data_IF_765089061847
#
_entry.id   IF_765089061847
#
_cell.length_a   1.000
_cell.length_b   1.000
_cell.length_c   1.000
_cell.angle_alpha   90.00
_cell.angle_beta   90.00
_cell.angle_gamma   90.00
#
_symmetry.space_group_name_H-M   'P 1'
#
loop_
_entity.id
_entity.type
_entity.pdbx_description
1 polymer ?
#
# COMPACT_ATOMS: atom_id res chain seq x y z
N UNK A 1 -8.79 12.08 10.20
CA UNK A 1 -8.14 10.95 9.45
C UNK A 1 -6.92 11.26 8.50
N UNK A 2 -5.86 10.75 9.02
CA UNK A 2 -4.51 10.76 8.54
C UNK A 2 -3.75 9.18 8.37
N UNK A 3 -2.77 9.27 7.82
CA UNK A 3 -2.06 8.50 7.29
C UNK A 3 -1.69 7.38 8.60
N UNK A 4 -0.79 8.30 9.34
CA UNK A 4 -0.40 8.02 10.67
C UNK A 4 -1.47 7.59 11.75
N UNK A 5 -2.45 7.09 11.82
CA UNK A 5 -3.62 6.68 12.12
C UNK A 5 -3.78 4.98 11.56
N UNK A 6 -3.07 5.08 10.94
CA UNK A 6 -3.43 3.42 9.95
C UNK A 6 -1.97 3.13 9.88
N UNK A 7 -1.04 3.62 9.23
CA UNK A 7 0.51 3.24 9.03
C UNK A 7 1.59 2.83 10.60
N UNK A 8 2.34 1.91 9.86
CA UNK A 8 3.31 1.81 11.13
C UNK A 8 4.30 1.77 10.53
N UNK A 9 5.70 2.41 11.36
CA UNK A 9 7.02 2.14 10.55
C UNK A 9 7.36 0.54 10.01
N UNK A 10 7.06 -0.25 11.06
CA UNK A 10 7.21 -1.83 10.63
C UNK A 10 6.29 -2.27 9.31
N UNK A 11 4.89 -1.49 9.10
CA UNK A 11 4.95 -2.14 8.14
C UNK A 11 5.31 -1.19 6.75
N UNK A 12 6.01 -0.45 6.81
CA UNK A 12 6.93 0.11 5.69
C UNK A 12 8.38 -0.99 5.24
N UNK A 13 7.98 -1.00 4.04
CA UNK A 13 9.19 -2.12 3.33
C UNK A 13 9.53 -1.04 2.53
N UNK A 14 11.00 -0.60 2.23
CA UNK A 14 11.56 -0.01 1.71
C UNK A 14 12.42 -0.31 0.46
N UNK A 15 12.53 -1.21 0.53
CA UNK A 15 12.69 -2.57 -0.69
C UNK A 15 12.71 -3.48 -1.05
N UNK A 16 11.42 -3.18 -1.89
CA UNK A 16 10.78 -4.80 -1.90
C UNK A 16 11.63 -5.54 -2.84
N UNK A 17 11.75 -7.03 -2.35
CA UNK A 17 12.77 -8.10 -2.79
C UNK A 17 11.78 -8.53 -4.15
N UNK A 18 10.75 -8.35 -4.54
CA UNK A 18 9.76 -8.95 -5.76
C UNK A 18 9.70 -8.59 -6.97
N UNK A 19 9.95 -8.91 -7.70
CA UNK A 19 9.95 -8.67 -8.83
C UNK A 19 8.15 -8.90 -9.95
N UNK A 20 7.38 -9.31 -9.02
CA UNK A 20 6.41 -9.72 -10.07
C UNK A 20 4.95 -9.11 -9.59
N UNK A 21 3.66 -9.44 -10.21
CA UNK A 21 2.24 -8.76 -9.47
C UNK A 21 2.33 -9.77 -8.16
N UNK A 22 2.38 -10.73 -8.19
CA UNK A 22 2.11 -11.84 -7.15
C UNK A 22 2.65 -12.22 -5.87
N UNK A 23 4.83 -11.82 -6.38
CA UNK A 23 5.10 -11.99 -5.87
C UNK A 23 4.79 -10.79 -4.82
N UNK A 24 4.71 -9.24 -4.95
CA UNK A 24 4.89 -8.18 -4.51
C UNK A 24 3.91 -8.11 -3.64
N UNK A 25 2.47 -9.05 -4.24
CA UNK A 25 1.30 -9.01 -3.23
C UNK A 25 1.52 -9.87 -1.88
N UNK A 26 2.61 -10.66 -2.35
CA UNK A 26 2.45 -12.15 -1.57
C UNK A 26 3.59 -11.04 -0.42
N UNK A 27 4.84 -10.33 -0.71
CA UNK A 27 5.89 -9.94 0.63
C UNK A 27 5.29 -8.84 1.32
N UNK A 28 4.01 -8.16 1.08
CA UNK A 28 3.23 -7.14 1.46
C UNK A 28 2.45 -7.71 2.85
N UNK A 29 1.69 -8.47 1.96
CA UNK A 29 1.06 -9.51 2.63
C UNK A 29 2.30 -10.18 4.24
N UNK A 30 2.93 -11.07 3.56
CA UNK A 30 3.68 -11.55 4.42
C UNK A 30 4.05 -9.91 5.88
N UNK A 31 4.32 -9.23 5.56
CA UNK A 31 4.58 -8.17 6.42
C UNK A 31 4.17 -7.98 7.29
N UNK A 32 2.69 -7.44 6.21
CA UNK A 32 1.20 -7.16 7.31
C UNK A 32 1.03 -7.96 8.44
N UNK A 33 0.97 -9.35 7.93
CA UNK A 33 0.69 -10.43 9.05
C UNK A 33 1.45 -10.93 9.91
N UNK A 34 2.84 -10.29 10.13
CA UNK A 34 3.82 -10.77 10.98
C UNK A 34 3.40 -9.53 11.81
N UNK A 35 2.75 -8.12 11.59
CA UNK A 35 3.02 -6.89 12.11
C UNK A 35 1.44 -6.92 12.84
N UNK A 36 0.55 -8.36 12.30
CA UNK A 36 -0.42 -7.91 13.31
C UNK A 36 -1.31 -9.78 13.04
N UNK A 37 -0.83 -10.28 14.55
CA UNK A 37 -1.16 -11.38 14.00
C UNK A 37 -2.37 -12.09 13.84
N UNK A 38 -3.53 -11.03 14.25
CA UNK A 38 -4.68 -10.89 14.42
C UNK A 38 -5.24 -11.10 12.58
N UNK A 39 -4.67 -11.24 11.78
CA UNK A 39 -4.59 -11.25 10.50
C UNK A 39 -4.28 -12.84 9.83
N UNK A 40 -4.97 -13.90 9.56
CA UNK A 40 -4.61 -14.74 8.82
C UNK A 40 -3.82 -14.39 6.93
N UNK A 41 -2.58 -14.65 7.10
CA UNK A 41 -2.26 -14.34 5.82
C UNK A 41 -2.39 -15.14 4.68
N UNK A 42 -3.25 -16.51 4.32
CA UNK A 42 -3.44 -17.27 3.45
C UNK A 42 -4.60 -16.24 3.10
N UNK A 43 -5.70 -16.00 3.68
CA UNK A 43 -6.98 -15.60 3.34
C UNK A 43 -6.32 -14.39 2.67
N UNK A 44 -5.43 -13.19 3.52
CA UNK A 44 -5.38 -11.82 2.95
C UNK A 44 -4.73 -12.18 2.05
N UNK A 45 -3.98 -13.05 1.37
CA UNK A 45 -3.26 -12.97 0.32
C UNK A 45 -4.29 -13.54 -0.84
N UNK A 46 -5.13 -14.06 -0.77
CA UNK A 46 -6.20 -14.77 -1.28
C UNK A 46 -7.46 -13.45 -1.67
N UNK A 47 -7.53 -12.61 -0.73
CA UNK A 47 -8.62 -11.68 -0.95
C UNK A 47 -7.69 -9.89 -2.20
N UNK A 48 -6.43 -9.93 -1.82
CA UNK A 48 -5.71 -9.46 -2.48
C UNK A 48 -5.87 -9.35 -3.70
N UNK A 49 -5.25 -10.54 -3.91
CA UNK A 49 -5.46 -11.19 -5.48
C UNK A 49 -6.35 -11.25 -5.83
N UNK A 50 -8.01 -11.77 -5.29
CA UNK A 50 -9.30 -11.30 -5.62
C UNK A 50 -9.58 -10.05 -6.68
N UNK A 51 -8.76 -9.27 -5.68
CA UNK A 51 -9.48 -7.84 -6.11
C UNK A 51 -8.72 -7.32 -7.05
N UNK A 52 -7.34 -8.20 -7.46
CA UNK A 52 -6.80 -7.56 -8.31
C UNK A 52 -6.94 -7.75 -10.27
N UNK A 53 -7.93 -9.62 -9.95
CA UNK A 53 -8.36 -10.15 -10.82
C UNK A 53 -9.85 -8.96 -11.74
N UNK A 54 -10.59 -8.49 -10.56
CA UNK A 54 -11.43 -7.64 -11.13
C UNK A 54 -11.05 -6.38 -12.09
N UNK A 55 -10.04 -5.73 -11.44
CA UNK A 55 -9.13 -4.45 -11.86
C UNK A 55 -8.44 -4.25 -11.46
N UNK A 56 -7.26 -4.17 -12.12
CA UNK A 56 -5.63 -3.64 -11.44
C UNK A 56 -5.75 -2.33 -10.56
N UNK A 57 -5.18 -2.60 -9.73
CA UNK A 57 -5.27 -1.11 -8.67
C UNK A 57 -4.24 -0.44 -8.54
N UNK A 58 -3.36 -0.62 -9.76
CA UNK A 58 -1.98 0.27 -10.22
C UNK A 58 -2.59 1.30 -11.15
N UNK A 59 -2.28 2.78 -10.21
CA UNK A 59 -2.32 3.88 -11.27
C UNK A 59 -1.66 4.10 -11.97
N UNK A 60 -1.73 5.27 -12.39
CA UNK A 60 -0.90 6.12 -13.42
C UNK A 60 0.71 6.28 -12.40
N UNK A 61 1.58 6.97 -13.29
CA UNK A 61 2.77 7.38 -12.42
C UNK A 61 3.19 6.70 -11.17
N UNK A 62 3.18 5.88 -11.50
CA UNK A 62 4.05 4.49 -10.78
C UNK A 62 4.06 3.86 -9.46
N UNK A 63 2.04 3.92 -9.19
CA UNK A 63 1.73 3.87 -7.51
C UNK A 63 0.61 3.11 -8.07
N UNK A 64 0.45 1.96 -6.91
CA UNK A 64 -0.28 0.95 -7.16
C UNK A 64 -1.05 0.85 -5.56
N UNK A 65 -2.54 0.36 -5.24
CA UNK A 65 -3.05 0.30 -4.01
C UNK A 65 -3.90 -0.94 -4.11
N UNK A 66 -2.99 -1.62 -3.65
CA UNK A 66 -3.65 -3.09 -3.88
C UNK A 66 -4.63 -3.07 -2.16
N UNK A 67 -5.55 -3.11 -2.48
CA UNK A 67 -6.57 -3.54 -1.18
C UNK A 67 -7.29 -4.61 -1.08
N UNK A 68 -8.54 -4.94 0.05
CA UNK A 68 -8.86 -5.82 0.50
C UNK A 68 -9.97 -5.74 1.80
N UNK A 69 -11.32 -6.33 2.07
CA UNK A 69 -11.44 -6.21 3.25
C UNK A 69 -11.36 -7.79 3.51
N UNK A 70 -11.04 -7.97 4.93
CA UNK A 70 -11.23 -9.03 5.42
C UNK A 70 -12.03 -9.42 7.01
N UNK A 71 -12.16 -10.45 7.50
CA UNK A 71 -12.56 -10.51 8.59
C UNK A 71 -11.49 -10.74 9.59
N UNK A 72 -12.11 -10.45 10.85
CA UNK A 72 -11.01 -10.96 11.94
C UNK A 72 -10.11 -9.28 12.55
N UNK A 73 -10.60 -8.37 11.94
CA UNK A 73 -9.68 -6.83 12.27
C UNK A 73 -10.99 -6.31 12.35
N UNK A 74 -10.54 -5.18 13.27
CA UNK A 74 -11.64 -4.05 13.56
C UNK A 74 -10.85 -2.86 13.69
N UNK A 75 -9.90 -2.80 12.82
CA UNK A 75 -9.09 -1.45 12.47
C UNK A 75 -8.79 -1.65 11.25
N UNK A 76 -8.62 0.01 10.30
CA UNK A 76 -8.38 -0.31 8.40
C UNK A 76 -6.65 -0.40 9.45
N UNK A 77 -5.85 -1.39 8.33
CA UNK A 77 -4.74 -1.13 8.59
C UNK A 77 -3.70 -0.57 6.98
N UNK A 78 -2.15 -0.25 7.09
CA UNK A 78 -1.63 0.24 6.01
C UNK A 78 -0.69 0.04 6.26
N UNK A 79 0.05 -0.46 4.52
CA UNK A 79 1.06 -0.80 4.43
C UNK A 79 1.57 -0.01 3.66
N UNK A 80 2.95 0.06 3.36
CA UNK A 80 3.95 0.65 2.11
C UNK A 80 4.88 -0.35 1.78
N UNK A 81 5.24 -0.36 0.15
CA UNK A 81 6.47 -0.72 0.28
C UNK A 81 7.01 -0.26 -1.05
N UNK A 82 8.00 0.22 -1.47
CA UNK A 82 8.87 0.43 -2.39
C UNK A 82 9.52 -0.50 -3.45
N UNK A 83 9.78 -0.38 -4.45
CA UNK A 83 10.40 -1.30 -5.46
C UNK A 83 10.97 -0.37 -6.51
N UNK A 84 12.94 0.05 -6.03
CA UNK A 84 13.34 1.23 -7.13
C UNK A 84 13.26 1.28 -8.28
N UNK A 85 13.80 -0.43 -8.87
CA UNK A 85 13.08 -0.69 -10.28
C UNK A 85 11.73 -0.87 -10.57
N UNK A 86 11.16 -0.86 -10.05
CA UNK A 86 9.76 -1.00 -10.54
C UNK A 86 8.86 -2.56 -11.32
N UNK A 87 7.68 -2.76 -10.79
CA UNK A 87 7.12 -4.03 -11.06
C UNK A 87 5.79 -3.27 -11.94
N UNK A 88 6.07 -4.56 -12.80
CA UNK A 88 5.03 -4.42 -14.05
C UNK A 88 3.70 -4.64 -12.90
N UNK A 89 2.47 -3.87 -12.76
CA UNK A 89 1.39 -4.04 -11.89
C UNK A 89 0.58 -3.67 -12.88
N UNK A 90 0.32 -4.04 -14.36
CA UNK A 90 -1.11 -3.78 -15.20
C UNK A 90 -1.46 -2.22 -14.88
N UNK A 91 -0.70 -1.21 -15.21
CA UNK A 91 -1.22 0.18 -15.08
C UNK A 91 -1.79 0.66 -16.30
N UNK A 92 -2.48 1.36 -16.15
CA UNK A 92 -3.31 1.98 -17.43
C UNK A 92 -2.20 2.76 -18.34
N UNK A 93 -1.53 3.51 -18.15
CA UNK A 93 -0.46 4.03 -18.63
C UNK A 93 0.98 2.82 -18.94
N UNK A 94 0.94 1.93 -18.75
CA UNK A 94 2.10 1.16 -19.06
C UNK A 94 3.56 1.34 -18.18
N UNK A 95 3.23 1.80 -17.67
CA UNK A 95 4.33 2.71 -16.35
C UNK A 95 4.88 1.11 -15.61
N UNK A 96 5.94 1.32 -14.79
CA UNK A 96 6.46 0.03 -13.94
C UNK A 96 5.36 0.84 -12.74
N UNK A 97 5.14 -0.02 -11.49
CA UNK A 97 4.81 0.57 -10.20
C UNK A 97 6.14 0.48 -9.66
N UNK A 98 6.46 1.88 -8.76
CA UNK A 98 7.35 1.45 -7.94
C UNK A 98 6.57 1.84 -5.99
N UNK A 99 5.77 2.08 -6.39
CA UNK A 99 4.73 2.32 -4.78
C UNK A 99 3.81 1.73 -4.90
N UNK A 100 3.42 1.18 -3.26
CA UNK A 100 2.38 0.09 -3.16
C UNK A 100 2.08 0.73 -1.88
N UNK A 101 1.02 1.23 -1.90
CA UNK A 101 0.35 1.24 -0.82
C UNK A 101 -1.06 0.32 -0.36
N UNK A 102 -0.96 -0.23 0.46
CA UNK A 102 -1.74 -1.77 0.86
C UNK A 102 -2.89 -0.86 1.78
N UNK A 103 -3.75 -1.24 1.69
CA UNK A 103 -5.02 -0.68 2.68
C UNK A 103 -5.69 -2.05 2.87
N UNK A 104 -5.76 -2.63 4.05
CA UNK A 104 -6.54 -3.67 4.45
C UNK A 104 -7.74 -2.89 5.50
N UNK A 105 -9.11 -3.30 5.08
CA UNK A 105 -10.37 -2.95 5.95
C UNK A 105 -11.34 -3.94 6.34
N UNK A 106 -11.64 -3.92 7.91
CA UNK A 106 -12.69 -4.89 8.45
C UNK A 106 -13.68 -5.33 7.30
N UNK A 107 -14.03 -6.36 7.35
CA UNK A 107 -15.55 -6.83 6.91
C UNK A 107 -16.43 -5.99 6.33
N UNK A 108 -16.92 -5.29 7.09
CA UNK A 108 -18.06 -4.30 8.04
C UNK A 108 -17.85 -3.10 7.91
N UNK A 109 -16.52 -2.62 7.22
CA UNK A 109 -16.23 -1.17 6.79
C UNK A 109 -17.46 -0.24 6.21
N UNK A 110 -17.50 0.20 6.73
CA UNK A 110 -18.74 1.62 6.07
C UNK A 110 -18.56 2.66 5.15
N UNK A 111 -16.93 2.52 4.50
CA UNK A 111 -16.81 4.35 3.88
C UNK A 111 -16.02 4.85 4.01
N UNK A 112 -15.14 4.56 5.29
CA UNK A 112 -13.76 4.84 5.74
C UNK A 112 -12.91 4.71 4.63
N UNK A 113 -13.05 3.40 4.63
CA UNK A 113 -11.85 2.98 3.64
C UNK A 113 -11.43 3.66 2.19
N UNK A 114 -12.87 4.26 1.96
CA UNK A 114 -12.84 5.12 0.42
C UNK A 114 -12.24 5.87 0.34
N UNK A 115 -12.67 6.89 1.50
CA UNK A 115 -11.86 8.34 1.85
C UNK A 115 -10.41 8.29 1.94
N UNK A 116 -9.96 7.04 2.65
CA UNK A 116 -8.79 6.97 2.52
C UNK A 116 -8.26 6.64 1.27
N UNK A 117 -8.82 5.81 0.50
CA UNK A 117 -8.42 5.62 -0.66
C UNK A 117 -8.38 6.83 -1.60
N UNK A 118 -9.27 7.40 -1.24
CA UNK A 118 -9.29 8.83 -2.06
C UNK A 118 -7.97 9.83 -1.21
N UNK A 119 -8.07 9.92 -0.24
CA UNK A 119 -6.78 10.48 0.58
C UNK A 119 -5.42 10.32 -0.01
N UNK A 120 -5.29 8.69 0.17
CA UNK A 120 -4.28 7.81 -0.97
C UNK A 120 -3.55 8.50 -1.99
N UNK A 121 -4.89 8.54 -3.41
CA UNK A 121 -4.60 8.94 -4.42
C UNK A 121 -4.12 10.32 -4.54
N UNK A 122 -5.04 11.01 -3.92
CA UNK A 122 -4.76 12.66 -3.77
C UNK A 122 -2.72 13.13 -3.24
N UNK A 123 -2.89 12.82 -2.16
CA UNK A 123 -1.35 12.58 -1.79
C UNK A 123 -0.33 12.09 -3.07
N UNK A 124 -0.24 10.93 -3.58
CA UNK A 124 0.67 10.12 -4.24
C UNK A 124 0.05 11.19 -6.11
N UNK A 125 -0.29 12.12 -6.04
CA UNK A 125 -0.51 12.83 -7.05
C UNK A 125 1.05 13.63 -6.88
N UNK A 126 1.41 14.32 -6.13
CA UNK A 126 2.48 14.74 -5.85
C UNK A 126 3.90 14.42 -5.98
N UNK A 127 4.27 15.00 -7.23
CA UNK A 127 5.78 14.42 -8.37
C UNK A 127 6.75 14.56 -7.22
N UNK A 128 6.74 15.87 -6.58
CA UNK A 128 7.95 15.59 -5.62
C UNK A 128 7.73 14.84 -4.31
N UNK A 129 6.35 14.37 -3.50
CA UNK A 129 6.69 13.24 -3.06
C UNK A 129 6.93 12.00 -3.54
N UNK A 130 6.61 11.80 -4.42
CA UNK A 130 7.34 10.62 -5.31
C UNK A 130 8.75 10.64 -5.64
N UNK A 131 9.57 11.48 -5.74
CA UNK A 131 10.65 12.17 -5.96
C UNK A 131 11.63 11.42 -4.49
N UNK A 132 10.67 12.14 -3.44
CA UNK A 132 11.45 12.08 -2.38
C UNK A 132 11.97 10.70 -1.37
N UNK A 133 10.52 10.06 -1.52
CA UNK A 133 10.14 8.69 -1.91
C UNK A 133 11.62 7.62 -2.68
N UNK A 134 11.40 8.01 -3.24
CA UNK A 134 12.71 7.38 -4.26
C UNK A 134 13.92 7.31 -3.71
N UNK A 135 14.18 8.74 -2.87
CA UNK A 135 15.68 9.00 -2.57
C UNK A 135 15.50 8.19 -1.02
N UNK A 136 14.41 8.02 -0.33
CA UNK A 136 14.70 7.28 0.99
C UNK A 136 15.41 5.97 0.98
N UNK A 137 16.05 5.84 2.10
CA UNK A 137 16.61 4.55 2.32
C UNK A 137 16.07 3.88 3.94
N UNK A 138 15.57 4.20 4.51
CA UNK A 138 14.88 3.52 5.57
C UNK A 138 13.64 3.62 5.90
N UNK A 139 13.08 2.48 6.85
CA UNK A 139 11.70 2.72 6.84
C UNK A 139 10.82 3.84 7.32
N UNK A 140 12.05 4.34 8.54
CA UNK A 140 11.70 5.85 9.67
C UNK A 140 11.72 6.77 8.06
N UNK A 141 12.98 6.83 7.46
CA UNK A 141 12.41 8.28 6.20
C UNK A 141 11.33 8.21 5.61
N UNK A 142 11.22 6.93 4.98
CA UNK A 142 9.83 6.74 4.25
C UNK A 142 8.59 7.06 5.12
N UNK A 143 8.82 6.78 6.41
CA UNK A 143 7.20 7.15 7.51
C UNK A 143 7.02 8.20 7.46
N UNK A 144 7.94 9.09 7.94
CA UNK A 144 8.34 10.21 7.72
C UNK A 144 8.11 11.40 7.11
N UNK A 145 8.40 11.04 5.80
CA UNK A 145 8.25 11.60 4.65
C UNK A 145 6.86 11.50 3.87
N UNK A 146 6.03 10.45 3.93
CA UNK A 146 4.70 10.28 3.92
C UNK A 146 3.41 10.87 4.76
N UNK A 147 3.98 10.98 6.32
CA UNK A 147 3.32 11.27 7.12
C UNK A 147 3.66 12.55 7.44
N UNK A 148 4.55 13.22 7.06
CA UNK A 148 4.46 15.10 6.66
C UNK A 148 3.98 15.44 5.71
N UNK A 149 3.99 14.94 4.41
CA UNK A 149 2.86 15.25 3.43
C UNK A 149 1.94 15.31 3.83
N UNK A 150 1.43 14.36 4.31
CA UNK A 150 -0.42 13.65 4.53
C UNK A 150 -0.54 14.98 5.30
N UNK A 151 -0.06 16.24 6.15
CA UNK A 151 0.01 17.18 7.47
C UNK A 151 -0.67 17.89 6.56
N UNK A 152 -0.29 18.13 4.82
CA UNK A 152 -0.92 19.21 3.85
C UNK A 152 -2.49 19.09 3.24
N UNK A 153 -3.10 18.10 3.54
CA UNK A 153 -4.24 17.59 3.35
C UNK A 153 -5.00 17.59 4.04
#
# INVERSE_FOLDING_TARGET
MKLVDFLKVKTVIPKLKSTTKQSVIKEIADNISNIHPNINNERLIEALLEREKLCSTALDSGVAVPHAKISGITEIILGFGKSLEGIAFESLDNTPTNFFITLIAPENSSGTHIQLLARISKIFRDQDLRSKLLNCDSEEEIFYTLTSEDEKY
#
